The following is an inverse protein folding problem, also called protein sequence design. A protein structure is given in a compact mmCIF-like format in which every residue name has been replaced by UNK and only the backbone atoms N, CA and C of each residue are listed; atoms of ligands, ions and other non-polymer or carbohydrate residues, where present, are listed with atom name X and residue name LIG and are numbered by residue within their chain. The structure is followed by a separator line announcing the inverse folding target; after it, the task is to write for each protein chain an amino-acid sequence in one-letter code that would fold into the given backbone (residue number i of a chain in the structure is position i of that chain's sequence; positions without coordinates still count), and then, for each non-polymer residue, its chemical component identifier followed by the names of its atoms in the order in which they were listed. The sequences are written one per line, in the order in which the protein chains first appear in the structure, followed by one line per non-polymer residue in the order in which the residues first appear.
data_IF_258782732063
#
_entry.id   IF_258782732063
#
_cell.length_a   1.000
_cell.length_b   1.000
_cell.length_c   1.000
_cell.angle_alpha   90.00
_cell.angle_beta   90.00
_cell.angle_gamma   90.00
#
_symmetry.space_group_name_H-M   'P 1'
#
loop_
_entity.id
_entity.type
_entity.pdbx_description
1 polymer ?
#
# COMPACT_ATOMS: atom_id res chain seq x y z
N UNK A 1 17.69 -9.22 14.86
CA UNK A 1 17.00 -7.96 15.04
C UNK A 1 15.87 -7.62 16.11
N UNK A 2 15.69 -6.97 17.02
CA UNK A 2 14.38 -6.96 18.08
C UNK A 2 13.70 -5.75 16.93
N UNK A 3 12.36 -6.45 17.02
CA UNK A 3 11.76 -6.21 16.37
C UNK A 3 10.63 -5.47 17.28
N UNK A 4 10.06 -3.95 16.75
CA UNK A 4 8.94 -3.64 17.87
C UNK A 4 8.13 -3.88 17.55
N UNK A 5 6.83 -4.56 18.27
CA UNK A 5 5.41 -5.03 18.17
C UNK A 5 4.40 -3.65 17.93
N UNK A 6 4.87 -2.69 18.47
CA UNK A 6 3.78 -1.45 18.93
C UNK A 6 3.91 -0.80 17.33
N UNK A 7 5.11 -0.72 16.94
CA UNK A 7 5.51 -0.09 15.80
C UNK A 7 4.98 -0.45 14.80
N UNK A 8 4.86 -2.24 14.64
CA UNK A 8 4.32 -3.35 13.30
C UNK A 8 2.91 -3.20 13.72
N UNK A 9 2.35 -3.08 14.73
CA UNK A 9 0.46 -2.89 14.91
C UNK A 9 0.20 -1.28 14.62
N UNK A 10 0.69 -0.47 15.33
CA UNK A 10 0.30 0.96 14.41
C UNK A 10 0.71 1.47 13.02
N UNK A 11 1.86 1.08 12.74
CA UNK A 11 1.83 0.84 11.28
C UNK A 11 1.22 0.13 10.60
N UNK A 12 0.57 -0.96 10.87
CA UNK A 12 -0.08 -1.98 9.79
C UNK A 12 -1.96 -1.08 9.81
N UNK A 13 -2.07 -0.67 10.69
CA UNK A 13 -3.34 0.36 10.79
C UNK A 13 -3.17 1.36 10.23
N UNK A 14 -2.08 2.09 10.01
CA UNK A 14 -1.65 3.18 9.44
C UNK A 14 -1.02 3.09 7.96
N UNK A 15 -0.74 2.80 7.51
CA UNK A 15 0.14 2.30 6.13
C UNK A 15 -0.79 2.50 5.40
N UNK A 16 -1.89 2.58 5.26
CA UNK A 16 -3.01 2.63 3.68
C UNK A 16 -4.11 3.99 4.22
N UNK A 17 -3.43 4.50 5.51
CA UNK A 17 -4.76 6.04 5.83
C UNK A 17 -4.75 6.98 4.80
N UNK A 18 -3.73 6.78 3.90
CA UNK A 18 -3.58 8.02 2.72
C UNK A 18 -4.82 7.32 1.19
N UNK A 19 -5.30 6.27 1.54
CA UNK A 19 -6.64 5.71 0.37
C UNK A 19 -7.47 6.61 0.58
N UNK A 20 -8.06 7.21 1.68
CA UNK A 20 -8.88 7.77 1.91
C UNK A 20 -8.63 9.28 0.95
N UNK A 21 -7.90 9.57 0.86
CA UNK A 21 -7.58 10.93 0.00
C UNK A 21 -6.90 10.31 -1.45
N UNK A 22 -6.75 9.38 -2.03
CA UNK A 22 -6.16 8.81 -3.12
C UNK A 22 -7.22 8.57 -3.90
N UNK A 23 -8.50 8.04 -2.70
CA UNK A 23 -9.78 7.26 -3.54
C UNK A 23 -10.58 8.87 -3.42
N UNK A 24 -10.55 9.63 -3.11
CA UNK A 24 -11.91 10.78 -2.89
C UNK A 24 -11.82 11.52 -4.02
N UNK A 25 -13.43 11.31 -4.52
CA UNK A 25 -14.08 11.42 -5.78
C UNK A 25 -13.43 12.68 -6.33
N UNK A 26 -13.21 13.87 -6.06
CA UNK A 26 -12.97 15.01 -6.60
C UNK A 26 -11.36 14.89 -6.88
N UNK A 27 -10.32 13.96 -6.20
CA UNK A 27 -9.11 14.57 -6.43
C UNK A 27 -9.41 13.22 -7.77
N UNK A 28 -10.12 12.38 -7.38
CA UNK A 28 -9.55 11.02 -8.85
C UNK A 28 -10.22 11.84 -10.14
N UNK A 29 -11.01 12.62 -10.30
CA UNK A 29 -11.37 13.55 -11.39
C UNK A 29 -10.75 14.64 -11.54
N UNK A 30 -9.96 15.38 -10.70
CA UNK A 30 -9.06 16.35 -11.02
C UNK A 30 -7.65 15.66 -11.81
N UNK A 31 -7.46 14.44 -11.34
CA UNK A 31 -6.41 13.59 -11.87
C UNK A 31 -6.76 13.04 -13.38
N UNK A 32 -7.83 12.55 -13.55
CA UNK A 32 -8.37 12.42 -14.91
C UNK A 32 -8.25 13.56 -15.77
N UNK A 33 -8.66 14.58 -15.19
CA UNK A 33 -8.24 15.74 -15.82
C UNK A 33 -6.74 16.40 -16.78
N UNK A 34 -6.41 16.38 -15.87
CA UNK A 34 -4.82 16.57 -15.72
C UNK A 34 -4.00 15.45 -16.99
N UNK A 35 -4.49 14.34 -17.09
CA UNK A 35 -4.29 13.48 -18.09
C UNK A 35 -2.45 12.76 -17.69
N UNK A 36 -2.76 12.30 -15.69
CA UNK A 36 -2.11 11.74 -15.15
C UNK A 36 -1.79 10.42 -16.23
N UNK A 37 -0.80 10.30 -16.19
CA UNK A 37 0.09 9.18 -17.70
C UNK A 37 -0.91 7.40 -17.30
N UNK A 38 -1.53 7.21 -15.73
CA UNK A 38 -1.59 6.30 -15.50
C UNK A 38 -3.24 6.28 -15.21
N UNK A 39 -3.72 7.44 -14.87
CA UNK A 39 -4.89 7.84 -13.96
C UNK A 39 -4.88 8.11 -13.17
N UNK A 40 -3.59 7.54 -11.97
CA UNK A 40 -3.42 7.95 -10.91
C UNK A 40 -2.83 9.04 -10.33
N UNK A 41 -3.65 9.56 -9.15
CA UNK A 41 -2.91 10.83 -8.63
C UNK A 41 -1.53 10.87 -8.52
N UNK A 42 -1.17 12.17 -9.10
CA UNK A 42 0.59 12.58 -8.71
C UNK A 42 1.03 11.86 -7.35
N UNK A 43 0.57 11.87 -6.01
CA UNK A 43 1.00 12.20 -4.98
C UNK A 43 -0.25 10.76 -4.24
N UNK A 44 0.64 9.91 -4.39
CA UNK A 44 0.06 8.43 -4.19
C UNK A 44 -0.55 8.25 -2.53
N UNK A 45 -1.48 7.15 -1.82
CA UNK A 45 -1.46 7.06 -0.68
C UNK A 45 -0.49 6.99 0.33
N UNK A 46 0.50 6.17 0.03
CA UNK A 46 2.05 6.22 0.43
C UNK A 46 2.40 7.37 1.24
N UNK A 47 2.49 8.79 0.23
CA UNK A 47 3.18 10.11 0.44
C UNK A 47 1.97 10.73 1.49
N UNK A 48 0.59 10.12 0.97
CA UNK A 48 -0.15 11.33 2.07
C UNK A 48 -0.40 10.70 3.24
N UNK A 49 -0.25 9.52 3.47
CA UNK A 49 -0.64 8.50 4.92
C UNK A 49 0.61 8.96 5.51
N UNK A 50 2.14 8.92 4.81
CA UNK A 50 2.85 9.71 5.71
C UNK A 50 3.07 10.62 6.38
N UNK A 51 2.38 11.85 5.26
CA UNK A 51 2.18 13.10 5.51
C UNK A 51 1.19 13.49 6.93
N UNK A 52 0.49 12.85 7.16
CA UNK A 52 -0.99 12.21 7.58
C UNK A 52 -0.50 12.24 8.98
N UNK A 53 0.60 11.11 9.10
CA UNK A 53 1.03 10.17 10.49
C UNK A 53 1.97 11.46 11.13
N UNK A 54 3.08 12.26 10.30
CA UNK A 54 4.06 12.73 10.83
C UNK A 54 3.17 14.41 11.93
N UNK A 55 2.29 14.57 10.59
CA UNK A 55 1.58 15.97 11.01
C UNK A 55 0.48 15.85 12.43
N UNK A 56 0.09 14.53 12.53
CA UNK A 56 -0.73 14.47 14.09
C UNK A 56 0.48 14.00 15.12
N UNK A 57 1.77 13.86 15.06
CA UNK A 57 2.89 13.51 15.74
C UNK A 57 2.93 12.15 16.11
N UNK A 58 2.56 11.30 15.09
CA UNK A 58 2.83 10.06 15.23
C UNK A 58 4.32 9.71 15.18
N UNK A 59 5.16 8.69 15.85
CA UNK A 59 7.04 8.35 15.39
C UNK A 59 6.89 8.39 14.13
N UNK A 60 8.10 9.01 13.42
CA UNK A 60 8.50 8.88 12.06
C UNK A 60 8.74 7.55 11.55
N UNK A 61 8.43 6.25 12.59
CA UNK A 61 8.76 4.89 12.18
C UNK A 61 7.53 4.64 11.40
N UNK A 62 6.24 5.39 12.16
CA UNK A 62 4.93 5.11 11.28
C UNK A 62 4.99 5.61 10.09
N UNK A 63 5.29 7.30 9.62
CA UNK A 63 5.58 7.55 8.57
C UNK A 63 6.36 6.87 7.45
N UNK A 64 7.41 6.19 8.20
CA UNK A 64 8.43 5.93 7.00
C UNK A 64 7.66 4.08 6.40
N UNK A 65 6.48 3.48 7.40
CA UNK A 65 6.13 2.51 6.94
C UNK A 65 5.20 3.06 5.84
N UNK A 66 4.07 4.11 6.57
CA UNK A 66 3.29 4.22 5.03
C UNK A 66 3.67 4.85 4.02
N UNK A 67 5.07 5.44 3.72
CA UNK A 67 5.99 5.89 2.45
C UNK A 67 6.48 4.54 1.74
N UNK A 68 7.46 3.51 3.01
CA UNK A 68 7.79 2.25 2.66
C UNK A 68 7.08 0.91 2.43
N UNK A 69 5.98 0.88 2.23
CA UNK A 69 5.07 -0.54 1.92
C UNK A 69 4.32 -0.52 0.68
N UNK A 70 4.44 0.55 0.21
CA UNK A 70 3.93 0.69 -1.02
C UNK A 70 5.65 0.41 -2.52
N UNK A 71 4.41 -0.11 -3.25
CA UNK A 71 5.43 -0.71 -4.26
C UNK A 71 5.99 0.53 -5.33
N UNK A 72 6.11 1.98 -5.54
CA UNK A 72 6.22 2.92 -6.31
C UNK A 72 7.16 3.37 -5.42
N UNK A 73 7.67 3.57 -4.17
CA UNK A 73 8.99 3.76 -3.65
C UNK A 73 9.73 3.08 -3.20
N UNK A 74 10.23 1.91 -3.84
CA UNK A 74 11.08 0.97 -4.19
C UNK A 74 12.54 1.29 -3.46
N UNK A 75 12.64 2.48 -4.09
CA UNK A 75 13.71 3.19 -3.81
C UNK A 75 14.26 3.22 -2.05
N UNK A 76 13.13 3.60 -1.57
CA UNK A 76 13.38 3.60 0.28
C UNK A 76 13.86 2.55 1.01
N UNK A 77 15.09 3.15 1.92
CA UNK A 77 15.16 1.99 2.62
C UNK A 77 13.97 0.90 3.18
N UNK A 78 14.20 -0.35 3.83
CA UNK A 78 13.16 -0.73 4.85
C UNK A 78 13.82 -0.94 6.12
N UNK A 79 12.51 -0.46 7.17
CA UNK A 79 13.09 -1.24 8.47
C UNK A 79 12.49 -2.52 8.41
N UNK A 80 12.95 -3.17 9.90
CA UNK A 80 12.71 -4.53 9.73
C UNK A 80 11.01 -4.42 9.78
N UNK A 81 10.56 -3.65 10.16
CA UNK A 81 8.79 -3.31 10.53
C UNK A 81 8.03 -3.00 9.36
N UNK A 82 8.92 -2.17 8.62
CA UNK A 82 8.20 -1.69 7.19
C UNK A 82 8.50 -2.64 6.40
N UNK A 83 9.39 -3.41 6.23
CA UNK A 83 9.33 -4.21 5.31
C UNK A 83 8.33 -6.17 5.54
N UNK A 84 8.19 -6.05 7.43
CA UNK A 84 7.43 -6.56 7.77
C UNK A 84 5.56 -6.67 6.74
N UNK A 85 5.35 -5.64 7.23
CA UNK A 85 3.91 -4.86 6.68
C UNK A 85 3.91 -4.95 5.30
N UNK A 86 4.90 -4.56 4.59
CA UNK A 86 4.78 -4.61 3.09
C UNK A 86 4.34 -6.06 3.03
N UNK A 87 4.99 -7.10 3.26
CA UNK A 87 5.23 -8.68 3.00
C UNK A 87 3.83 -9.14 3.25
N UNK A 88 3.45 -8.83 4.11
CA UNK A 88 1.82 -9.24 4.78
C UNK A 88 0.94 -8.30 3.88
N UNK A 89 1.02 -6.92 3.39
CA UNK A 89 -0.10 -6.86 2.57
C UNK A 89 0.20 -7.13 1.20
N UNK A 90 1.22 -7.37 0.60
CA UNK A 90 1.20 -8.10 -0.70
C UNK A 90 0.84 -9.60 -0.57
N UNK A 91 0.74 -10.07 0.82
CA UNK A 91 0.60 -11.76 0.92
C UNK A 91 -0.97 -11.40 1.10
N UNK A 92 -1.79 -10.54 1.53
CA UNK A 92 -3.08 -10.45 1.44
C UNK A 92 -3.67 -10.34 0.36
N UNK A 93 -3.40 -9.57 -0.60
CA UNK A 93 -3.56 -9.00 -2.26
C UNK A 93 -3.26 -10.78 -2.61
N UNK A 94 -2.36 -11.31 -2.66
CA UNK A 94 -2.34 -12.72 -3.28
C UNK A 94 -3.03 -13.48 -3.45
N UNK A 95 -3.42 -13.79 -1.59
CA UNK A 95 -4.34 -14.28 -1.08
C UNK A 95 -6.03 -14.25 -1.68
N UNK A 96 -6.48 -12.63 -1.57
CA UNK A 96 -7.63 -11.79 -2.17
C UNK A 96 -7.94 -12.43 -3.49
N UNK A 97 -6.72 -12.13 -4.54
CA UNK A 97 -6.96 -12.54 -5.59
C UNK A 97 -6.91 -14.16 -6.32
N UNK A 98 -6.16 -14.91 -4.91
CA UNK A 98 -6.32 -16.57 -5.31
C UNK A 98 -8.26 -16.98 -5.20
N UNK A 99 -8.54 -16.07 -3.98
CA UNK A 99 -9.74 -16.59 -3.55
C UNK A 99 -11.17 -15.68 -4.39
N UNK A 100 -10.16 -14.82 -5.50
CA UNK A 100 -11.73 -14.39 -6.61
C UNK A 100 -12.14 -13.45 -5.91
N UNK A 101 -11.72 -12.37 -4.89
CA UNK A 101 -11.90 -11.45 -3.97
C UNK A 101 -11.81 -10.24 -4.77
N UNK A 102 -10.98 -10.09 -5.42
CA UNK A 102 -10.46 -9.10 -6.25
C UNK A 102 -11.10 -8.96 -8.07
N UNK A 103 -11.21 -7.54 -8.33
CA UNK A 103 -12.10 -7.85 -9.58
C UNK A 103 -10.76 -8.18 -10.76
N UNK A 104 -10.94 -8.49 -11.88
CA UNK A 104 -9.64 -9.24 -12.52
C UNK A 104 -9.11 -7.95 -13.18
N UNK A 105 -7.68 -8.16 -12.84
CA UNK A 105 -6.65 -6.99 -13.36
C UNK A 105 -6.50 -6.43 -11.84
N UNK A 106 -6.92 -6.40 -10.90
CA UNK A 106 -6.64 -5.34 -9.96
C UNK A 106 -5.22 -5.47 -9.04
N UNK A 107 -4.36 -6.75 -9.25
CA UNK A 107 -3.28 -7.09 -8.55
C UNK A 107 -2.36 -7.12 -10.00
N UNK A 108 -1.66 -6.48 -10.62
CA UNK A 108 -0.49 -6.54 -11.40
C UNK A 108 0.68 -6.34 -11.29
N UNK A 109 1.10 -7.20 -10.54
CA UNK A 109 2.51 -7.15 -10.10
C UNK A 109 3.41 -7.12 -10.95
N UNK A 110 4.04 -6.02 -11.87
CA UNK A 110 4.78 -6.25 -12.70
C UNK A 110 4.76 -6.70 -14.13
N UNK A 111 3.19 -6.62 -14.45
CA UNK A 111 3.17 -7.33 -15.08
C UNK A 111 3.29 -8.74 -16.21
N UNK A 112 3.12 -9.13 -14.95
CA UNK A 112 2.83 -10.86 -14.60
C UNK A 112 1.66 -10.95 -13.72
N UNK A 113 0.61 -11.84 -14.38
CA UNK A 113 -0.28 -12.52 -13.79
C UNK A 113 0.26 -12.96 -12.84
N UNK A 114 -0.11 -13.03 -11.76
CA UNK A 114 0.65 -14.15 -11.02
C UNK A 114 -0.78 -15.20 -10.28
N UNK A 115 -1.36 -15.75 -10.87
CA UNK A 115 -2.62 -16.86 -11.01
C UNK A 115 -2.22 -17.85 -10.22
N UNK A 116 -2.39 -17.30 -8.72
CA UNK A 116 -2.37 -18.37 -7.61
C UNK A 116 -3.55 -19.40 -8.08
N UNK A 117 -3.12 -20.41 -8.43
CA UNK A 117 -4.04 -21.35 -8.49
C UNK A 117 -4.44 -21.83 -6.82
N UNK A 118 -6.09 -21.77 -6.36
CA UNK A 118 -6.31 -22.50 -4.90
C UNK A 118 -6.03 -24.01 -5.40
N UNK A 119 -5.04 -24.14 -4.20
CA UNK A 119 -4.71 -25.94 -3.97
C UNK A 119 -6.07 -26.48 -4.01
N UNK A 120 -6.48 -27.07 -5.14
CA UNK A 120 -7.24 -28.42 -4.79
C UNK A 120 -8.32 -28.05 -4.09
N UNK A 121 -9.22 -27.38 -3.69
CA UNK A 121 -10.53 -26.74 -2.91
C UNK A 121 -11.63 -27.22 -4.18
N UNK A 122 -11.71 -28.16 -4.71
CA UNK A 122 -12.96 -28.23 -5.61
C UNK A 122 -14.13 -28.21 -4.79
#
# INVERSE_FOLDING_TARGET
AKVDRDIIVAGGLCHDIGKTWEFDPVKLARSAERGDRYGDPTYRHSTYGAHVCLSVGLPDEIGHICMGHAFEFGGIGHSTECFIIRQADHTWWHVAAALDLCKPGTIDFAGKNLRVRPLGLE
#
